data_IF_016049572438
#
_entry.id   IF_016049572438
#
_cell.length_a   1.000
_cell.length_b   1.000
_cell.length_c   1.000
_cell.angle_alpha   90.00
_cell.angle_beta   90.00
_cell.angle_gamma   90.00
#
_symmetry.space_group_name_H-M   'P 1'
#
loop_
_entity.id
_entity.type
_entity.pdbx_description
1 polymer ?
#
# COMPACT_ATOMS: atom_id res chain seq x y z
N UNK A 1 -39.54 -26.14 -45.02
CA UNK A 1 -38.59 -25.43 -45.43
C UNK A 1 -38.19 -25.02 -44.38
N UNK A 2 -36.62 -25.24 -43.71
CA UNK A 2 -35.94 -25.44 -42.57
C UNK A 2 -35.13 -24.22 -43.34
N UNK A 3 -35.07 -22.52 -43.83
CA UNK A 3 -33.59 -22.33 -44.16
C UNK A 3 -32.70 -22.18 -43.09
N UNK A 4 -32.04 -23.07 -43.46
CA UNK A 4 -30.42 -23.36 -42.90
C UNK A 4 -29.67 -22.10 -42.86
N UNK A 5 -29.65 -21.68 -41.38
CA UNK A 5 -28.85 -19.94 -41.40
C UNK A 5 -27.39 -20.62 -41.42
N UNK A 6 -26.81 -20.43 -42.46
CA UNK A 6 -25.45 -20.31 -42.98
C UNK A 6 -24.86 -19.15 -42.09
N UNK A 7 -24.31 -19.56 -40.99
CA UNK A 7 -23.80 -18.22 -40.40
C UNK A 7 -22.96 -17.71 -41.93
N UNK A 8 -22.67 -16.47 -41.20
CA UNK A 8 -22.17 -15.33 -42.73
C UNK A 8 -20.80 -15.68 -42.60
N UNK A 9 -20.17 -16.06 -41.58
CA UNK A 9 -18.41 -16.81 -41.24
C UNK A 9 -18.24 -18.18 -42.50
N UNK A 10 -19.42 -18.90 -42.24
CA UNK A 10 -19.39 -20.22 -43.18
C UNK A 10 -19.36 -19.74 -44.49
N UNK A 11 -19.94 -19.14 -45.58
CA UNK A 11 -19.91 -18.63 -46.22
C UNK A 11 -18.43 -17.42 -47.09
N UNK A 12 -17.81 -16.55 -46.28
CA UNK A 12 -16.69 -15.94 -46.55
C UNK A 12 -15.61 -17.44 -45.87
N UNK A 13 -15.95 -18.59 -45.33
CA UNK A 13 -14.62 -19.49 -45.50
C UNK A 13 -14.67 -20.23 -46.42
N UNK A 14 -15.91 -20.17 -46.98
CA UNK A 14 -15.88 -20.89 -48.84
C UNK A 14 -15.04 -19.64 -50.02
N UNK A 15 -15.26 -18.98 -49.43
CA UNK A 15 -15.21 -17.63 -50.38
C UNK A 15 -13.71 -17.21 -50.40
N UNK A 16 -13.03 -17.27 -49.29
CA UNK A 16 -11.84 -17.55 -48.69
C UNK A 16 -10.84 -18.81 -49.56
N UNK A 17 -11.34 -19.81 -49.63
CA UNK A 17 -10.85 -20.64 -49.82
C UNK A 17 -11.09 -21.22 -51.81
N UNK A 18 -12.03 -20.38 -52.42
CA UNK A 18 -12.08 -19.70 -53.73
C UNK A 18 -11.18 -18.75 -53.77
N UNK A 19 -10.67 -17.91 -53.30
CA UNK A 19 -9.94 -16.73 -53.50
C UNK A 19 -9.05 -16.15 -52.27
N UNK A 20 -8.27 -16.96 -51.81
CA UNK A 20 -7.60 -17.18 -50.60
C UNK A 20 -6.65 -15.82 -50.82
N UNK A 21 -6.17 -15.19 -52.05
CA UNK A 21 -5.21 -13.79 -51.64
C UNK A 21 -6.22 -12.62 -51.87
N UNK A 22 -7.85 -12.55 -51.82
CA UNK A 22 -8.46 -11.55 -51.95
C UNK A 22 -8.48 -10.85 -50.03
N UNK A 23 -7.16 -9.85 -50.26
CA UNK A 23 -7.85 -9.36 -48.64
C UNK A 23 -8.94 -8.53 -48.14
N UNK A 24 -10.38 -8.72 -48.91
CA UNK A 24 -11.29 -8.14 -48.39
C UNK A 24 -11.85 -9.14 -47.83
N UNK A 25 -12.17 -10.32 -48.66
CA UNK A 25 -12.32 -12.01 -48.29
C UNK A 25 -11.82 -12.32 -46.51
N UNK A 26 -10.65 -12.34 -46.79
CA UNK A 26 -9.98 -12.54 -45.61
C UNK A 26 -10.45 -11.41 -44.23
N UNK A 27 -10.49 -10.69 -44.54
CA UNK A 27 -10.28 -9.29 -43.68
C UNK A 27 -12.14 -9.74 -42.94
N UNK A 28 -13.01 -9.54 -44.10
CA UNK A 28 -14.57 -9.90 -43.71
C UNK A 28 -14.49 -11.51 -43.06
N UNK A 29 -13.85 -12.58 -43.16
CA UNK A 29 -14.18 -14.02 -42.77
C UNK A 29 -13.82 -13.33 -40.96
N UNK A 30 -12.26 -12.70 -41.06
CA UNK A 30 -11.83 -12.57 -39.52
C UNK A 30 -12.58 -12.10 -38.73
N UNK A 31 -13.48 -10.61 -39.39
CA UNK A 31 -14.47 -9.93 -38.28
C UNK A 31 -15.38 -10.77 -38.30
N UNK A 32 -15.65 -11.80 -38.94
CA UNK A 32 -17.24 -13.06 -39.05
C UNK A 32 -16.47 -13.97 -37.61
N UNK A 33 -15.02 -14.09 -37.29
CA UNK A 33 -14.58 -15.31 -36.95
C UNK A 33 -14.35 -14.53 -35.15
N UNK A 34 -14.03 -13.62 -35.21
CA UNK A 34 -14.02 -13.02 -34.11
C UNK A 34 -15.30 -12.38 -33.43
N UNK A 35 -16.62 -12.01 -34.39
CA UNK A 35 -17.77 -11.79 -33.15
C UNK A 35 -18.68 -13.13 -33.76
N UNK A 36 -18.09 -14.01 -33.42
CA UNK A 36 -18.73 -15.65 -33.52
C UNK A 36 -18.01 -16.19 -33.01
N UNK A 37 -16.66 -16.02 -31.75
CA UNK A 37 -15.98 -16.09 -31.19
C UNK A 37 -16.95 -15.90 -29.61
N UNK A 38 -17.17 -17.06 -29.19
CA UNK A 38 -17.40 -17.05 -27.54
C UNK A 38 -16.24 -15.96 -26.80
N UNK A 39 -15.20 -16.44 -27.04
CA UNK A 39 -14.12 -15.89 -26.07
C UNK A 39 -14.50 -13.98 -26.42
N UNK A 40 -14.84 -13.83 -27.57
CA UNK A 40 -15.33 -12.52 -28.06
C UNK A 40 -16.66 -11.61 -27.12
N UNK A 41 -17.26 -12.87 -27.43
CA UNK A 41 -18.58 -12.25 -26.77
C UNK A 41 -18.74 -12.20 -25.11
N UNK A 42 -18.02 -13.00 -24.44
CA UNK A 42 -17.65 -13.55 -23.12
C UNK A 42 -16.69 -11.72 -23.15
N UNK A 43 -15.73 -11.63 -23.69
CA UNK A 43 -14.66 -10.41 -23.23
C UNK A 43 -16.03 -8.58 -23.75
N UNK A 44 -17.09 -8.80 -24.40
CA UNK A 44 -17.41 -8.00 -24.72
C UNK A 44 -18.64 -7.78 -23.22
N UNK A 45 -19.05 -9.16 -22.43
CA UNK A 45 -19.71 -8.63 -21.20
C UNK A 45 -18.62 -8.62 -20.02
N UNK A 46 -17.05 -8.29 -20.45
CA UNK A 46 -16.58 -8.68 -19.01
C UNK A 46 -16.36 -7.25 -18.82
N UNK A 47 -16.78 -7.04 -17.33
CA UNK A 47 -17.14 -5.52 -16.92
C UNK A 47 -15.57 -4.91 -16.52
N UNK A 48 -14.63 -5.59 -16.21
CA UNK A 48 -13.35 -5.06 -16.07
C UNK A 48 -12.47 -4.85 -16.96
N UNK A 49 -12.97 -4.99 -18.30
CA UNK A 49 -12.05 -4.69 -19.60
C UNK A 49 -13.11 -3.93 -20.60
N UNK A 50 -14.31 -3.39 -19.79
CA UNK A 50 -15.42 -2.76 -21.11
C UNK A 50 -14.76 -2.06 -21.61
N UNK A 51 -14.06 -0.56 -20.68
CA UNK A 51 -13.46 0.47 -21.32
C UNK A 51 -12.44 0.45 -22.33
N UNK A 52 -11.52 -0.92 -22.23
CA UNK A 52 -10.69 -0.72 -22.92
C UNK A 52 -11.59 -1.73 -24.41
N UNK A 53 -11.73 -2.44 -24.43
CA UNK A 53 -13.02 -3.12 -24.95
C UNK A 53 -13.62 -2.41 -26.20
N UNK A 54 -14.61 -0.91 -25.67
CA UNK A 54 -15.10 -0.22 -26.66
C UNK A 54 -13.88 0.36 -27.79
N UNK A 55 -12.84 0.87 -26.77
CA UNK A 55 -11.79 1.70 -27.52
C UNK A 55 -11.08 0.92 -28.34
N UNK A 56 -11.10 -0.45 -28.24
CA UNK A 56 -9.86 -1.23 -29.04
C UNK A 56 -11.02 -2.68 -29.45
N UNK A 57 -11.80 -3.12 -29.36
CA UNK A 57 -12.64 -4.44 -30.06
C UNK A 57 -13.98 -3.83 -30.34
N UNK A 58 -14.52 -3.00 -30.62
CA UNK A 58 -15.89 -2.54 -30.92
C UNK A 58 -15.79 -2.74 -32.35
N UNK A 59 -16.83 -3.17 -32.89
CA UNK A 59 -17.43 -3.53 -33.96
C UNK A 59 -17.13 -2.67 -34.95
N UNK A 60 -17.14 -0.89 -35.37
CA UNK A 60 -16.26 -0.04 -35.23
C UNK A 60 -14.78 -0.15 -35.94
N UNK A 61 -13.80 -0.59 -34.37
CA UNK A 61 -12.71 -0.42 -34.62
C UNK A 61 -12.44 -1.80 -35.22
N UNK A 62 -12.96 -3.06 -35.53
CA UNK A 62 -12.33 -4.18 -35.95
C UNK A 62 -12.59 -3.75 -37.43
N UNK A 63 -13.26 -2.65 -38.08
CA UNK A 63 -13.53 -2.67 -39.62
C UNK A 63 -12.27 -1.68 -39.78
N UNK A 64 -12.33 -0.80 -38.92
CA UNK A 64 -10.53 0.01 -39.46
C UNK A 64 -9.46 -0.62 -39.53
N UNK A 65 -9.05 -2.41 -38.83
CA UNK A 65 -7.99 -2.71 -38.92
C UNK A 65 -7.84 -3.11 -40.29
N UNK A 66 -6.63 -3.78 -41.04
CA UNK A 66 -6.29 -4.55 -41.81
C UNK A 66 -6.29 -6.08 -41.93
N UNK A 67 -6.34 -6.90 -42.74
CA UNK A 67 -6.14 -8.29 -42.81
C UNK A 67 -5.77 -9.25 -41.61
N UNK A 68 -3.97 -8.52 -41.73
CA UNK A 68 -2.76 -9.27 -40.82
C UNK A 68 -3.08 -8.84 -39.07
N UNK A 69 -3.35 -7.48 -38.84
CA UNK A 69 -3.94 -7.05 -37.37
C UNK A 69 -4.90 -7.95 -36.80
N UNK A 70 -6.07 -8.10 -37.70
CA UNK A 70 -7.01 -9.15 -37.43
C UNK A 70 -7.12 -10.52 -37.14
N UNK A 71 -5.69 -10.91 -37.87
CA UNK A 71 -4.94 -12.13 -37.63
C UNK A 71 -4.77 -12.19 -36.25
N UNK A 72 -4.14 -11.18 -36.03
CA UNK A 72 -3.56 -10.94 -34.59
C UNK A 72 -4.55 -10.79 -33.62
N UNK A 73 -5.48 -10.14 -33.74
CA UNK A 73 -6.88 -9.62 -32.73
C UNK A 73 -7.47 -10.98 -32.39
N UNK A 74 -8.00 -12.63 -33.22
CA UNK A 74 -8.37 -13.12 -33.50
C UNK A 74 -7.39 -14.38 -31.92
N UNK A 75 -6.31 -14.25 -31.98
CA UNK A 75 -4.89 -14.99 -31.27
C UNK A 75 -4.93 -14.18 -29.78
N UNK A 76 -5.29 -13.01 -29.64
CA UNK A 76 -5.06 -11.87 -28.59
C UNK A 76 -6.36 -11.93 -27.66
N UNK A 77 -7.79 -12.17 -28.62
CA UNK A 77 -8.92 -12.09 -27.61
C UNK A 77 -9.21 -13.31 -26.83
N UNK A 78 -8.54 -14.27 -26.75
CA UNK A 78 -8.82 -15.33 -25.34
C UNK A 78 -7.95 -15.22 -24.14
N UNK A 79 -6.79 -14.13 -24.60
CA UNK A 79 -5.49 -13.98 -23.65
C UNK A 79 -5.80 -13.09 -22.82
N UNK A 80 -7.04 -11.95 -23.17
CA UNK A 80 -6.97 -10.62 -22.51
C UNK A 80 -7.77 -10.93 -21.06
N UNK A 81 -8.79 -11.50 -21.35
CA UNK A 81 -9.25 -12.02 -19.32
C UNK A 81 -7.92 -12.65 -18.68
N UNK A 82 -7.75 -13.69 -19.17
CA UNK A 82 -6.88 -14.68 -18.42
C UNK A 82 -5.74 -13.53 -17.77
N UNK A 83 -5.10 -12.46 -18.82
CA UNK A 83 -4.14 -11.59 -18.10
C UNK A 83 -5.05 -10.32 -17.07
N UNK A 84 -5.95 -9.99 -17.44
CA UNK A 84 -6.74 -8.94 -16.76
C UNK A 84 -6.84 -9.59 -15.10
N UNK A 85 -7.27 -10.98 -15.34
CA UNK A 85 -7.53 -11.93 -13.78
C UNK A 85 -5.50 -12.09 -12.75
N UNK A 86 -5.18 -12.20 -13.77
CA UNK A 86 -3.69 -12.43 -13.34
C UNK A 86 -3.13 -10.73 -12.97
N UNK A 87 -3.38 -9.40 -13.79
CA UNK A 87 -2.98 -8.66 -13.02
C UNK A 87 -3.64 -7.97 -11.83
N UNK A 88 -5.02 -8.47 -11.24
CA UNK A 88 -6.38 -8.47 -10.50
C UNK A 88 -5.71 -9.30 -9.33
N UNK A 89 -5.55 -10.53 -9.75
CA UNK A 89 -3.92 -11.27 -8.74
C UNK A 89 -3.04 -10.81 -8.19
N UNK A 90 -1.84 -10.24 -9.25
CA UNK A 90 -0.76 -9.62 -8.66
C UNK A 90 -0.85 -8.22 -7.92
N UNK A 91 -1.87 -7.51 -8.14
CA UNK A 91 -2.42 -6.19 -7.42
C UNK A 91 -2.63 -6.82 -6.07
N UNK A 92 -3.27 -8.12 -6.09
CA UNK A 92 -3.96 -8.18 -4.57
C UNK A 92 -3.10 -9.18 -3.76
N UNK A 93 -1.80 -10.08 -4.70
CA UNK A 93 -1.17 -11.13 -3.72
C UNK A 93 0.38 -11.39 -4.56
N UNK A 94 0.87 -10.05 -4.66
CA UNK A 94 2.03 -10.34 -5.76
C UNK A 94 2.62 -8.82 -6.01
N UNK A 95 3.68 -8.90 -7.05
CA UNK A 95 4.52 -7.48 -7.44
C UNK A 95 3.48 -6.78 -8.25
N UNK A 96 2.74 -6.24 -8.63
CA UNK A 96 1.79 -5.40 -9.35
C UNK A 96 2.04 -4.19 -8.94
N UNK A 97 2.77 -4.16 -7.71
CA UNK A 97 3.37 -2.53 -7.16
C UNK A 97 4.89 -2.42 -8.00
N UNK A 98 5.42 -3.11 -8.24
CA UNK A 98 6.31 -2.70 -8.87
C UNK A 98 6.11 -2.48 -10.84
N UNK A 99 4.62 -2.42 -11.20
CA UNK A 99 4.28 -1.95 -12.33
C UNK A 99 4.36 -0.12 -12.83
N UNK A 100 4.67 0.09 -14.03
CA UNK A 100 4.96 1.44 -14.01
C UNK A 100 3.98 1.76 -15.38
N UNK A 101 3.53 3.21 -15.87
CA UNK A 101 3.30 3.71 -16.76
C UNK A 101 3.81 2.87 -18.68
N UNK A 102 4.94 2.40 -18.40
CA UNK A 102 5.95 1.54 -19.39
C UNK A 102 5.52 0.04 -19.61
N UNK A 103 4.90 -0.27 -18.29
CA UNK A 103 4.52 -1.92 -18.59
C UNK A 103 2.74 -1.85 -19.31
N UNK A 104 1.82 -0.92 -19.21
CA UNK A 104 1.05 -1.06 -19.74
C UNK A 104 1.04 -1.82 -21.06
N UNK A 105 -0.12 -2.87 -20.98
CA UNK A 105 0.34 -4.36 -22.31
C UNK A 105 -0.35 -3.27 -23.61
N UNK A 106 0.55 -3.90 -25.43
CA UNK A 106 -0.59 -3.23 -25.87
C UNK A 106 -1.83 -4.77 -26.43
N UNK A 107 -3.00 -4.51 -25.65
CA UNK A 107 -4.19 -5.15 -25.48
C UNK A 107 -4.29 -5.92 -27.14
N UNK A 108 -3.59 -5.55 -28.44
CA UNK A 108 -3.90 -5.81 -29.88
C UNK A 108 -2.76 -6.73 -29.76
N UNK A 109 -1.42 -6.67 -29.46
CA UNK A 109 -0.39 -7.38 -29.50
C UNK A 109 -0.43 -8.67 -28.41
N UNK A 110 -0.09 -10.11 -29.20
CA UNK A 110 0.34 -11.12 -28.45
C UNK A 110 1.68 -11.53 -27.60
N UNK A 111 2.48 -10.35 -28.33
CA UNK A 111 4.04 -10.31 -27.39
C UNK A 111 4.14 -9.45 -26.35
N UNK A 112 3.11 -8.69 -26.73
CA UNK A 112 2.79 -7.66 -25.31
C UNK A 112 2.00 -7.97 -24.15
N UNK A 113 1.19 -8.71 -24.50
CA UNK A 113 0.22 -9.26 -23.41
C UNK A 113 1.10 -10.81 -22.88
N UNK A 114 1.81 -11.64 -23.77
CA UNK A 114 2.92 -12.23 -22.90
C UNK A 114 4.09 -12.15 -22.00
N UNK A 115 4.52 -11.02 -22.50
CA UNK A 115 6.03 -10.28 -21.81
C UNK A 115 4.85 -9.76 -20.42
N UNK A 116 3.60 -8.68 -20.54
CA UNK A 116 3.13 -8.72 -19.51
C UNK A 116 3.14 -9.66 -18.13
N UNK A 117 2.31 -10.64 -18.86
CA UNK A 117 2.09 -12.01 -18.12
C UNK A 117 2.89 -12.52 -17.44
N UNK A 118 4.19 -12.85 -18.38
CA UNK A 118 6.08 -13.39 -17.43
C UNK A 118 6.15 -12.23 -16.41
N UNK A 119 5.89 -11.01 -16.35
CA UNK A 119 6.35 -10.01 -15.46
C UNK A 119 5.65 -10.55 -14.32
N UNK A 120 4.68 -10.30 -14.38
CA UNK A 120 3.46 -10.79 -13.00
C UNK A 120 4.23 -12.22 -12.34
N UNK A 121 4.04 -11.75 -10.83
CA UNK A 121 4.85 -13.00 -10.10
C UNK A 121 3.52 -12.69 -8.49
N UNK A 122 3.08 -14.02 -8.84
CA UNK A 122 2.01 -14.32 -7.73
C UNK A 122 2.24 -14.72 -6.51
N UNK A 123 2.54 -14.15 -5.10
CA UNK A 123 2.77 -14.69 -4.15
C UNK A 123 1.36 -14.38 -2.84
N UNK A 124 1.01 -15.80 -2.74
CA UNK A 124 -0.25 -15.99 -1.65
C UNK A 124 0.31 -15.78 -0.35
N UNK A 125 1.21 -15.48 0.23
CA UNK A 125 1.77 -15.55 1.48
C UNK A 125 1.25 -14.72 2.24
N UNK A 126 1.27 -13.60 1.85
CA UNK A 126 1.15 -11.95 1.87
C UNK A 126 0.31 -10.75 1.27
N UNK A 127 -0.99 -10.82 1.38
CA UNK A 127 -1.83 -9.88 0.37
C UNK A 127 -1.08 -8.36 0.89
N UNK A 128 -1.06 -7.28 -0.70
CA UNK A 128 -1.11 -6.22 -0.41
C UNK A 128 -2.16 -5.25 0.21
N UNK A 129 -1.79 -4.26 0.32
CA UNK A 129 -2.57 -3.17 1.25
C UNK A 129 -3.00 -2.55 -0.05
N UNK A 130 -3.95 -2.65 -0.73
CA UNK A 130 -4.98 -2.03 -1.84
C UNK A 130 -6.37 -1.51 -2.17
N UNK A 131 -6.49 -0.08 -2.72
CA UNK A 131 -8.16 -0.16 -2.98
C UNK A 131 -8.98 -0.49 -4.05
N UNK A 132 -7.58 -0.59 -4.97
CA UNK A 132 -8.12 -1.00 -6.57
C UNK A 132 -8.83 -1.71 -6.58
N UNK A 133 -9.98 -1.80 -7.00
CA UNK A 133 -10.72 -2.98 -7.54
C UNK A 133 -10.23 -4.01 -9.10
N UNK A 134 -10.83 -4.67 -8.65
CA UNK A 134 -10.81 -5.33 -10.29
C UNK A 134 -11.37 -4.49 -12.08
N UNK A 135 -12.03 -3.83 -11.97
CA UNK A 135 -12.80 -3.10 -12.56
C UNK A 135 -11.75 -1.64 -13.47
N UNK A 136 -11.40 -1.64 -12.00
CA UNK A 136 -9.61 -0.21 -12.04
C UNK A 136 -8.53 -1.07 -12.38
N UNK A 137 -8.43 -2.09 -12.46
CA UNK A 137 -7.41 -2.44 -12.37
C UNK A 137 -6.10 -1.71 -13.10
N UNK A 138 -6.23 -1.21 -14.60
CA UNK A 138 -5.36 -0.12 -14.59
C UNK A 138 -4.85 1.07 -13.92
N UNK A 139 -5.44 0.81 -12.93
CA UNK A 139 -4.60 2.14 -11.96
C UNK A 139 -3.58 1.77 -11.54
N UNK A 140 -3.39 0.86 -11.00
CA UNK A 140 -1.99 0.07 -10.80
C UNK A 140 -0.61 0.46 -11.79
N UNK A 141 -0.92 1.20 -13.20
CA UNK A 141 0.41 1.60 -13.93
C UNK A 141 -0.21 2.86 -13.71
N UNK A 142 -0.51 3.58 -13.46
CA UNK A 142 -0.49 5.10 -12.92
C UNK A 142 0.85 5.77 -12.20
N UNK A 143 1.41 6.52 -12.40
CA UNK A 143 2.02 7.34 -11.42
C UNK A 143 1.57 7.87 -10.55
N UNK A 144 -0.04 8.04 -10.75
CA UNK A 144 -0.69 8.75 -9.61
C UNK A 144 -0.48 7.55 -8.60
N UNK A 145 -1.09 6.37 -8.44
CA UNK A 145 -1.23 5.26 -7.62
C UNK A 145 0.05 5.45 -6.50
N UNK A 146 -0.28 5.70 -5.50
CA UNK A 146 0.79 5.56 -4.64
C UNK A 146 1.27 3.57 -3.91
N UNK A 147 2.48 3.88 -4.20
CA UNK A 147 3.43 2.73 -4.11
C UNK A 147 4.28 2.33 -2.97
N UNK A 148 4.84 3.83 -2.81
CA UNK A 148 5.28 3.85 -1.50
C UNK A 148 5.02 3.46 0.03
N UNK A 149 5.42 2.95 0.59
CA UNK A 149 4.57 2.87 1.91
C UNK A 149 4.98 4.38 3.29
N UNK A 150 5.80 4.89 2.57
CA UNK A 150 6.55 6.07 3.21
C UNK A 150 5.77 6.85 3.21
N UNK A 151 5.31 7.44 2.40
CA UNK A 151 3.91 8.62 1.97
C UNK A 151 2.94 8.25 2.98
N UNK A 152 2.50 6.85 2.78
CA UNK A 152 1.26 6.55 3.25
C UNK A 152 1.57 7.37 5.26
N UNK A 153 2.38 6.70 5.53
CA UNK A 153 2.71 6.67 7.07
C UNK A 153 3.03 7.84 7.56
N UNK A 154 3.39 9.13 6.74
CA UNK A 154 4.02 10.22 7.19
C UNK A 154 3.66 11.23 8.43
N UNK A 155 2.43 10.89 8.53
CA UNK A 155 1.28 11.30 9.72
C UNK A 155 1.15 10.33 10.71
N UNK A 156 1.88 9.26 10.73
CA UNK A 156 1.42 8.51 11.87
C UNK A 156 1.28 8.48 13.16
N UNK A 157 0.33 8.26 14.33
CA UNK A 157 0.64 8.85 15.76
C UNK A 157 0.66 7.25 16.53
N UNK A 158 1.07 7.48 17.81
CA UNK A 158 1.54 6.62 18.03
C UNK A 158 0.30 4.92 18.11
N UNK A 159 -0.85 5.40 18.15
CA UNK A 159 -2.22 4.64 18.20
C UNK A 159 -1.89 4.01 16.66
N UNK A 160 -1.49 4.17 15.81
CA UNK A 160 -1.13 4.21 14.21
C UNK A 160 -0.49 2.82 14.35
N UNK A 161 0.52 3.24 15.21
CA UNK A 161 1.83 1.83 15.07
C UNK A 161 1.51 0.23 15.59
N UNK A 162 -0.11 0.62 16.28
CA UNK A 162 -0.67 -0.75 17.05
C UNK A 162 -1.17 -1.31 15.42
N UNK A 163 -2.29 -0.12 14.58
CA UNK A 163 -2.54 -1.20 13.45
C UNK A 163 -2.17 -0.48 12.30
N UNK A 164 -1.69 -0.32 11.54
CA UNK A 164 -0.74 0.17 10.13
C UNK A 164 -1.89 0.29 9.24
N UNK A 165 -2.34 -0.85 9.38
CA UNK A 165 -3.09 -1.01 7.75
C UNK A 165 -4.09 -0.14 7.67
N UNK A 166 -5.11 0.08 8.60
CA UNK A 166 -6.03 1.00 9.26
C UNK A 166 -5.24 2.60 9.23
N UNK A 167 -4.19 2.36 9.33
CA UNK A 167 -3.74 3.86 9.32
C UNK A 167 -3.52 3.90 7.66
N UNK A 168 -2.84 3.65 6.68
CA UNK A 168 -2.40 3.32 5.49
C UNK A 168 -4.24 3.51 4.80
N UNK A 169 -5.45 2.94 5.00
CA UNK A 169 -6.52 3.03 4.45
C UNK A 169 -7.20 4.60 4.49
N UNK A 170 -6.91 4.78 5.83
CA UNK A 170 -7.48 6.30 6.35
C UNK A 170 -6.40 7.27 6.05
N UNK A 171 -5.55 7.13 6.02
CA UNK A 171 -4.60 8.53 5.49
C UNK A 171 -4.84 8.47 3.53
N UNK A 172 -5.11 7.74 3.15
CA UNK A 172 -4.97 7.22 1.76
C UNK A 172 -6.58 6.96 1.21
N UNK A 173 -7.32 7.40 1.99
CA UNK A 173 -8.98 7.31 1.19
C UNK A 173 -9.32 7.29 0.35
N UNK A 174 -8.71 8.65 -0.03
CA UNK A 174 -9.27 10.00 -1.46
C UNK A 174 -7.94 9.49 -2.82
N UNK A 175 -7.24 8.79 -2.40
CA UNK A 175 -5.63 8.29 -3.42
C UNK A 175 -5.91 6.86 -3.84
N UNK A 176 -5.50 6.38 -5.09
CA UNK A 176 -5.24 5.25 -5.70
C UNK A 176 -4.40 4.63 -4.82
N UNK A 177 -4.08 3.23 -4.43
CA UNK A 177 -2.69 2.95 -3.69
C UNK A 177 -2.58 1.70 -3.29
N UNK A 178 -1.34 0.60 -3.50
CA UNK A 178 -1.44 -0.84 -4.00
C UNK A 178 0.03 -0.65 -2.98
N UNK A 179 0.42 -0.89 -1.87
CA UNK A 179 1.65 -1.16 -1.03
C UNK A 179 2.08 -2.60 -0.46
N UNK A 180 2.82 -3.08 -0.61
CA UNK A 180 3.19 -4.12 -0.26
C UNK A 180 2.96 -4.16 1.46
N UNK A 181 2.55 -5.44 1.99
CA UNK A 181 2.23 -5.52 3.35
C UNK A 181 3.05 -5.41 4.45
N UNK A 182 4.44 -6.01 3.39
CA UNK A 182 6.01 -6.58 4.21
C UNK A 182 6.64 -4.95 4.31
N UNK A 183 6.32 -4.02 3.61
CA UNK A 183 7.08 -3.04 3.88
C UNK A 183 6.26 -2.03 4.71
N UNK A 184 4.97 -1.97 5.13
CA UNK A 184 4.18 -1.80 6.15
C UNK A 184 4.55 -1.87 7.60
N UNK A 185 4.45 -2.93 7.33
CA UNK A 185 5.65 -3.98 8.69
C UNK A 185 6.91 -3.59 9.15
N UNK A 186 8.10 -3.30 8.06
CA UNK A 186 9.04 -2.98 8.26
C UNK A 186 9.10 -1.43 8.57
N UNK A 187 8.13 -0.45 7.94
CA UNK A 187 7.97 0.72 8.43
C UNK A 187 7.56 0.72 10.32
N UNK A 188 6.45 -0.21 10.52
CA UNK A 188 6.16 -0.57 11.64
C UNK A 188 7.14 -0.82 12.67
N UNK A 189 7.80 -1.96 12.53
CA UNK A 189 8.54 -2.53 13.44
C UNK A 189 9.82 -1.18 13.49
N UNK A 190 10.37 -0.17 12.72
CA UNK A 190 10.98 1.05 12.56
C UNK A 190 10.64 1.74 13.81
N UNK A 191 9.44 2.17 13.74
CA UNK A 191 8.92 3.59 14.27
C UNK A 191 8.37 2.80 15.95
N UNK A 192 7.82 1.45 16.27
CA UNK A 192 8.22 0.70 17.38
C UNK A 192 9.22 0.51 17.98
N UNK A 193 10.66 0.30 17.46
CA UNK A 193 11.79 0.49 17.65
C UNK A 193 12.06 1.89 18.16
N UNK A 194 11.97 3.03 17.73
CA UNK A 194 11.98 4.52 18.18
C UNK A 194 11.12 4.77 18.94
N UNK A 195 10.09 4.56 19.02
CA UNK A 195 8.87 4.53 20.59
C UNK A 195 9.67 4.20 22.01
N UNK A 196 10.42 2.72 21.51
CA UNK A 196 10.85 2.30 22.84
C UNK A 196 12.45 3.00 23.14
N UNK A 197 13.38 3.36 22.26
CA UNK A 197 14.21 3.90 22.50
C UNK A 197 14.01 5.44 23.32
N UNK A 198 12.70 6.02 22.75
CA UNK A 198 12.74 7.28 23.13
C UNK A 198 11.92 7.18 24.67
N UNK A 199 11.19 5.94 25.37
CA UNK A 199 10.39 5.53 26.54
C UNK A 199 11.62 5.35 27.40
N UNK A 200 12.38 4.30 26.57
CA UNK A 200 13.37 3.82 27.80
C UNK A 200 14.59 5.10 28.48
N UNK A 201 14.63 6.26 27.30
CA UNK A 201 15.28 7.67 27.81
C UNK A 201 14.45 8.34 28.59
N UNK A 202 13.07 9.19 28.34
CA UNK A 202 12.33 8.75 29.31
C UNK A 202 12.26 8.90 30.56
N UNK A 203 12.56 7.31 31.04
CA UNK A 203 12.54 6.12 32.23
C UNK A 203 13.73 6.35 32.66
N UNK A 204 14.85 6.33 32.04
CA UNK A 204 16.31 7.00 32.58
C UNK A 204 16.15 8.00 33.01
N UNK A 205 15.80 9.61 32.62
CA UNK A 205 15.57 11.14 33.10
C UNK A 205 14.96 10.90 34.27
N UNK A 206 13.88 9.81 34.20
CA UNK A 206 12.81 10.13 35.48
C UNK A 206 13.62 9.46 36.51
N UNK A 207 14.05 8.33 36.43
CA UNK A 207 15.17 7.40 37.31
C UNK A 207 16.18 8.39 38.09
N UNK A 208 16.58 9.23 36.83
CA UNK A 208 17.81 10.33 37.28
C UNK A 208 17.42 11.12 38.35
N UNK A 209 16.37 11.78 37.92
CA UNK A 209 15.62 12.95 38.79
C UNK A 209 15.46 12.42 40.21
N UNK A 210 14.67 10.62 40.02
CA UNK A 210 14.23 10.73 41.35
C UNK A 210 15.54 9.96 42.69
N UNK A 211 16.85 9.62 41.91
CA UNK A 211 17.98 9.60 42.44
C UNK A 211 18.72 10.75 43.60
N UNK A 212 17.95 11.60 42.49
CA UNK A 212 18.67 12.93 42.65
C UNK A 212 18.12 13.90 43.79
N UNK A 213 16.65 13.47 43.62
CA UNK A 213 15.82 13.76 44.72
C UNK A 213 15.85 12.65 46.07
N UNK A 214 15.99 11.30 45.63
CA UNK A 214 16.39 10.72 47.27
C UNK A 214 17.68 10.83 48.01
N UNK A 215 18.87 11.40 46.85
CA UNK A 215 20.21 12.05 47.46
C UNK A 215 19.94 13.03 48.23
N UNK A 216 19.25 14.36 48.00
CA UNK A 216 18.64 15.19 48.45
C UNK A 216 18.17 15.28 49.80
N UNK A 217 17.50 14.18 49.80
CA UNK A 217 16.48 13.55 51.07
C UNK A 217 17.89 13.10 51.88
N UNK A 218 18.54 12.64 51.58
CA UNK A 218 19.08 11.99 52.66
C UNK A 218 20.46 12.80 53.24
N UNK A 219 21.00 13.75 52.13
CA UNK A 219 21.25 15.11 53.14
C UNK A 219 20.69 15.69 54.01
N UNK A 220 19.62 16.10 53.20
CA UNK A 220 18.58 17.01 55.02
C UNK A 220 18.70 16.52 55.80
N UNK A 221 18.40 14.79 55.90
CA UNK A 221 18.21 13.52 56.88
C UNK A 221 19.28 13.36 57.93
N UNK A 222 20.48 13.25 57.40
CA UNK A 222 21.98 13.74 57.88
C UNK A 222 22.12 14.75 59.19
N UNK A 223 21.74 16.06 58.12
CA UNK A 223 21.79 17.63 58.17
C UNK A 223 21.16 17.70 59.53
N UNK A 224 19.97 17.06 59.62
CA UNK A 224 18.87 17.45 60.51
C UNK A 224 19.12 16.27 61.92
N UNK A 225 19.51 15.48 61.47
CA UNK A 225 20.45 14.54 63.20
C UNK A 225 21.40 15.26 63.31
N UNK A 226 22.68 15.63 62.67
CA UNK A 226 23.63 16.01 62.45
C UNK A 226 23.43 17.44 63.67
N UNK A 227 21.85 18.51 63.27
CA UNK A 227 21.82 19.66 64.33
C UNK A 227 21.12 19.26 65.60
N UNK A 228 20.08 18.11 65.75
CA UNK A 228 19.96 17.51 66.55
C UNK A 228 21.25 17.22 67.85
N UNK A 229 21.70 16.53 67.08
CA UNK A 229 23.19 15.93 68.18
C UNK A 229 23.58 17.30 68.85
N UNK A 230 23.96 18.19 67.88
CA UNK A 230 24.58 19.59 68.46
C UNK A 230 23.57 20.28 69.53
N UNK A 231 22.42 19.65 69.11
CA UNK A 231 21.43 20.44 69.92
C UNK A 231 21.41 20.14 71.82
N UNK A 232 21.37 18.75 71.59
CA UNK A 232 21.64 17.19 73.09
C UNK A 232 22.94 17.29 73.56
N UNK A 233 24.22 17.97 73.01
CA UNK A 233 25.16 18.06 73.72
C UNK A 233 25.20 19.29 74.02
N UNK A 234 24.16 20.15 74.10
CA UNK A 234 24.87 21.69 74.70
C UNK A 234 25.73 22.68 74.19
N UNK A 235 26.16 21.97 72.69
CA UNK A 235 27.40 22.71 72.92
C UNK A 235 27.19 24.52 71.51
N UNK A 236 26.01 24.79 71.82
CA UNK A 236 25.73 26.43 71.33
C UNK A 236 24.97 26.92 72.78
N UNK A 237 25.28 28.07 72.50
CA UNK A 237 24.44 29.28 73.33
C UNK A 237 23.04 29.00 72.97
N UNK A 238 22.20 29.86 73.55
CA UNK A 238 20.36 29.45 73.36
C UNK A 238 20.22 30.64 72.68
N UNK A 239 20.68 31.65 72.54
CA UNK A 239 20.56 32.40 71.20
C UNK A 239 21.05 31.89 69.84
N UNK A 240 22.18 31.45 69.64
CA UNK A 240 22.34 30.55 68.71
C UNK A 240 21.42 29.44 68.02
N UNK A 241 20.99 28.78 69.29
CA UNK A 241 20.06 27.72 69.16
C UNK A 241 19.27 27.91 68.27
N UNK A 242 18.53 28.97 68.70
CA UNK A 242 17.16 29.63 67.93
C UNK A 242 17.43 30.20 66.20
N UNK A 243 18.21 30.81 66.85
CA UNK A 243 18.77 31.48 64.77
C UNK A 243 18.39 30.43 63.88
N UNK A 244 19.44 28.57 64.87
CA UNK A 244 19.72 27.78 63.24
C UNK A 244 18.12 27.10 63.18
N UNK A 245 17.38 27.10 64.53
CA UNK A 245 16.18 26.43 64.27
C UNK A 245 15.50 27.39 62.96
N UNK A 246 15.29 28.49 63.11
CA UNK A 246 14.49 29.38 62.46
C UNK A 246 15.38 29.24 60.66
N UNK A 247 16.45 29.10 60.62
CA UNK A 247 16.97 29.01 59.30
C UNK A 247 16.93 27.42 58.88
N UNK A 248 16.75 26.58 59.79
CA UNK A 248 16.80 25.27 58.99
C UNK A 248 15.16 25.19 58.61
N UNK A 249 14.03 25.71 59.17
CA UNK A 249 12.84 25.79 59.04
C UNK A 249 12.56 26.42 57.38
N UNK A 250 13.27 27.87 57.88
CA UNK A 250 13.34 28.50 56.08
C UNK A 250 13.93 27.73 54.86
N UNK A 251 14.71 26.92 54.90
CA UNK A 251 15.74 26.51 54.53
C UNK A 251 15.10 25.29 53.92
N UNK A 252 13.80 24.16 55.17
CA UNK A 252 13.08 23.59 54.66
C UNK A 252 11.49 24.01 53.54
N UNK A 253 11.26 25.03 54.04
CA UNK A 253 10.36 25.50 53.40
C UNK A 253 10.35 25.95 51.61
N UNK A 254 11.35 26.70 51.98
CA UNK A 254 11.68 27.10 50.24
C UNK A 254 12.60 26.14 49.50
N UNK A 255 12.71 24.57 50.17
CA UNK A 255 13.04 23.28 49.46
C UNK A 255 11.63 22.79 48.94
N UNK A 256 10.53 23.16 49.84
CA UNK A 256 9.31 22.02 49.37
C UNK A 256 8.28 23.33 48.41
N UNK A 257 8.74 24.31 48.41
CA UNK A 257 7.78 25.27 47.50
C UNK A 257 8.95 25.27 45.97
N UNK A 258 10.35 24.90 45.85
CA UNK A 258 11.25 24.87 44.80
C UNK A 258 11.56 23.56 44.17
N UNK A 259 10.58 22.44 44.73
CA UNK A 259 11.00 21.07 44.28
C UNK A 259 10.54 19.95 43.47
#
# INVERSE_FOLDING_TARGET
>A
MAAMKTAVGRLYMLFEACLPQNEKVKKRLNICKIAESITYNELKSYAPFARQFEQLFSRDKLLEYNAEKLDEIVKVIPKIIPLVEHISNAITYGNAVDLTEKDIPDFTSVKSIDALMSKLKIDTSTPNVTNIAKNNFMDIFSDKTIKDSTKALESVSANDIKNPIEAVKRNLNNTTYCIKAEDIKAIQDTYAKKISEIKAKLESVKNEKWKMRRKKWLYIGIAFIILTVFNAFELLSMSNLNGLNYLSTILLVLYFFIG
#
